data_IF_656736850464
#
_entry.id   IF_656736850464
#
_cell.length_a   1.000
_cell.length_b   1.000
_cell.length_c   1.000
_cell.angle_alpha   90.00
_cell.angle_beta   90.00
_cell.angle_gamma   90.00
#
_symmetry.space_group_name_H-M   'P 1'
#
loop_
_entity.id
_entity.type
_entity.pdbx_description
1 polymer ?
#
# COMPACT_ATOMS: atom_id res chain seq x y z
N UNK A 1 -9.37 24.59 -8.18
CA UNK A 1 -8.31 24.98 -8.69
C UNK A 1 -7.08 23.57 -8.21
N UNK A 2 -7.28 23.14 -9.47
CA UNK A 2 -6.31 21.88 -9.21
C UNK A 2 -6.12 21.93 -11.00
N UNK A 3 -4.82 21.64 -11.21
CA UNK A 3 -4.29 21.16 -13.16
C UNK A 3 -4.33 22.64 -13.30
N UNK A 4 -3.52 23.74 -13.31
CA UNK A 4 -2.42 24.48 -13.81
C UNK A 4 -1.59 24.03 -13.72
N UNK A 5 -0.39 24.02 -14.83
CA UNK A 5 1.19 24.29 -14.88
C UNK A 5 2.00 24.80 -13.87
N UNK A 6 1.25 26.41 -13.64
CA UNK A 6 1.63 26.69 -12.13
C UNK A 6 1.37 26.60 -10.90
N UNK A 7 0.97 25.12 -10.57
CA UNK A 7 0.83 24.51 -9.55
C UNK A 7 2.23 24.51 -8.26
N UNK A 8 2.55 25.36 -7.65
CA UNK A 8 3.90 25.46 -7.13
C UNK A 8 3.65 24.02 -5.99
N UNK A 9 2.67 23.67 -5.66
CA UNK A 9 2.60 22.35 -4.84
C UNK A 9 2.43 20.89 -5.90
N UNK A 10 1.87 21.27 -7.61
CA UNK A 10 2.19 20.10 -8.29
C UNK A 10 3.92 19.55 -8.58
N UNK A 11 4.54 20.13 -8.52
CA UNK A 11 5.88 20.12 -8.42
C UNK A 11 6.59 19.36 -6.83
N UNK A 12 5.95 19.76 -5.81
CA UNK A 12 6.13 19.26 -4.78
C UNK A 12 6.38 17.54 -4.34
N UNK A 13 7.92 16.98 -4.16
CA UNK A 13 7.93 15.49 -4.23
C UNK A 13 7.23 14.91 -3.42
N UNK A 14 6.00 15.33 -2.68
CA UNK A 14 4.97 15.15 -1.87
C UNK A 14 3.71 14.60 -2.57
N UNK A 15 3.67 15.52 -3.72
CA UNK A 15 2.72 15.04 -4.71
C UNK A 15 3.11 13.98 -5.82
N UNK A 16 4.35 14.32 -6.21
CA UNK A 16 4.93 13.07 -6.81
C UNK A 16 4.91 11.70 -6.10
N UNK A 17 5.13 11.61 -4.74
CA UNK A 17 4.67 10.24 -3.77
C UNK A 17 3.37 9.93 -3.96
N UNK A 18 2.37 11.14 -3.69
CA UNK A 18 0.73 10.47 -3.65
C UNK A 18 0.80 9.94 -4.70
N UNK A 19 0.79 10.50 -6.39
CA UNK A 19 0.49 9.92 -7.61
C UNK A 19 1.90 8.92 -7.89
N UNK A 20 2.85 8.18 -7.10
CA UNK A 20 3.30 6.68 -7.06
C UNK A 20 2.91 6.13 -6.51
N UNK A 21 2.36 6.71 -5.45
CA UNK A 21 1.81 5.73 -4.63
C UNK A 21 0.52 5.15 -4.22
N UNK A 22 -0.57 5.92 -5.46
CA UNK A 22 -2.00 5.71 -6.25
C UNK A 22 -1.53 4.64 -7.27
N UNK A 23 -0.56 4.82 -8.20
CA UNK A 23 -0.22 3.75 -9.27
C UNK A 23 0.58 2.46 -8.84
N UNK A 24 1.29 2.79 -7.67
CA UNK A 24 1.86 1.43 -7.04
C UNK A 24 0.86 0.66 -6.38
N UNK A 25 -0.28 1.12 -6.04
CA UNK A 25 -1.72 0.38 -5.33
C UNK A 25 -2.29 -0.13 -6.35
N UNK A 26 -2.91 0.48 -7.18
CA UNK A 26 -3.54 0.25 -8.43
C UNK A 26 -2.88 -1.08 -9.22
N UNK A 27 -1.63 -1.35 -9.62
CA UNK A 27 -1.08 -2.15 -10.12
C UNK A 27 -1.04 -3.60 -9.57
N UNK A 28 -0.46 -3.52 -8.06
CA UNK A 28 -0.86 -4.25 -6.98
C UNK A 28 -1.90 -4.98 -6.24
N UNK A 29 -2.87 -3.71 -6.61
CA UNK A 29 -4.20 -4.69 -6.71
C UNK A 29 -4.53 -6.26 -7.63
N UNK A 30 -4.03 -5.30 -9.18
CA UNK A 30 -4.81 -6.00 -10.16
C UNK A 30 -3.86 -7.28 -10.27
N UNK A 31 -3.07 -7.76 -9.76
CA UNK A 31 -1.76 -8.58 -9.27
C UNK A 31 -2.54 -9.54 -8.20
N UNK A 32 -2.73 -9.14 -7.30
CA UNK A 32 -3.70 -9.24 -5.93
C UNK A 32 -5.36 -10.20 -6.34
N UNK A 33 -5.63 -9.17 -7.47
CA UNK A 33 -6.81 -9.69 -7.87
C UNK A 33 -6.94 -10.64 -8.62
N UNK A 34 -5.99 -11.25 -9.43
CA UNK A 34 -5.55 -11.72 -10.34
C UNK A 34 -5.60 -13.17 -9.52
N UNK A 35 -4.89 -13.67 -8.62
CA UNK A 35 -4.35 -14.52 -7.82
C UNK A 35 -4.66 -15.19 -6.26
N UNK A 36 -5.89 -14.07 -6.21
CA UNK A 36 -6.66 -14.16 -4.81
C UNK A 36 -7.36 -15.48 -4.96
N UNK A 37 -7.48 -16.41 -3.95
CA UNK A 37 -8.72 -17.67 -3.34
C UNK A 37 -8.78 -17.51 -2.10
N UNK A 38 -9.65 -18.50 -1.66
CA UNK A 38 -10.17 -18.71 -0.46
C UNK A 38 -9.31 -18.82 0.76
N UNK A 39 -7.86 -19.09 0.46
CA UNK A 39 -6.67 -19.02 1.82
C UNK A 39 -5.91 -18.13 1.50
N UNK A 40 -5.91 -17.29 0.61
CA UNK A 40 -5.56 -15.71 0.85
C UNK A 40 -6.23 -14.49 0.86
N UNK A 41 -7.33 -14.77 0.80
CA UNK A 41 -8.43 -14.08 1.01
C UNK A 41 -8.55 -12.55 2.01
N UNK A 42 -7.57 -13.13 3.64
CA UNK A 42 -7.78 -12.55 4.00
C UNK A 42 -6.20 -11.64 4.35
N UNK A 43 -5.41 -11.60 3.46
CA UNK A 43 -3.80 -11.60 3.36
C UNK A 43 -4.40 -10.26 1.98
N UNK A 44 -5.37 -10.82 0.66
CA UNK A 44 -5.62 -9.77 -0.04
C UNK A 44 -6.18 -8.37 0.90
N UNK A 45 -7.48 -8.89 1.57
CA UNK A 45 -8.28 -7.57 2.35
C UNK A 45 -7.05 -6.79 3.23
N UNK A 46 -6.20 -7.68 3.73
CA UNK A 46 -5.00 -6.86 5.01
C UNK A 46 -4.08 -6.12 3.61
N UNK A 47 -3.83 -6.83 2.60
CA UNK A 47 -2.88 -5.64 1.53
C UNK A 47 -3.95 -4.24 0.86
N UNK A 48 -4.97 -4.70 0.93
CA UNK A 48 -5.83 -3.68 0.23
C UNK A 48 -6.20 -2.90 1.76
N UNK A 49 -5.81 -2.79 2.88
CA UNK A 49 -6.29 -1.57 3.91
C UNK A 49 -4.83 -0.98 4.09
N UNK A 50 -3.47 -1.43 3.47
CA UNK A 50 -2.37 -0.85 3.80
C UNK A 50 -2.32 0.51 3.78
N UNK A 51 -3.31 1.16 2.35
CA UNK A 51 -3.18 3.06 2.19
C UNK A 51 -3.86 3.77 3.33
N UNK A 52 -4.88 2.70 3.84
CA UNK A 52 -5.50 3.55 5.25
C UNK A 52 -4.55 4.18 6.70
N UNK A 53 -3.51 3.27 6.43
CA UNK A 53 -2.41 3.74 7.42
C UNK A 53 -1.72 5.11 7.05
N UNK A 54 -1.43 5.31 5.51
CA UNK A 54 -1.11 6.66 5.61
C UNK A 54 -1.27 7.82 5.74
N UNK A 55 -1.08 7.87 6.92
CA UNK A 55 -2.11 9.85 7.43
C UNK A 55 -0.79 10.86 7.94
N UNK A 56 -1.33 12.01 8.31
CA UNK A 56 -0.38 12.84 8.47
C UNK A 56 0.04 13.66 7.28
N UNK A 57 1.31 14.66 7.60
CA UNK A 57 1.39 16.02 6.54
C UNK A 57 2.70 15.82 6.46
N UNK A 58 3.53 15.94 5.70
CA UNK A 58 4.81 16.67 5.22
C UNK A 58 5.93 15.33 5.82
N UNK A 59 6.58 15.72 7.11
CA UNK A 59 7.91 14.49 7.54
C UNK A 59 7.26 13.41 7.96
N UNK A 60 5.75 13.60 9.21
CA UNK A 60 4.81 12.31 9.55
C UNK A 60 4.40 11.14 8.20
N UNK A 61 4.63 12.42 7.13
CA UNK A 61 3.61 11.64 6.16
C UNK A 61 4.54 10.47 5.44
N UNK A 62 5.68 11.13 5.30
CA UNK A 62 6.84 10.09 4.42
C UNK A 62 7.48 8.98 5.89
N UNK A 63 7.02 8.99 6.99
CA UNK A 63 7.17 7.84 7.78
C UNK A 63 6.23 7.10 7.94
N UNK A 64 5.11 7.27 7.90
CA UNK A 64 3.96 6.72 7.45
C UNK A 64 3.88 6.21 6.52
N UNK A 65 4.62 6.54 5.50
CA UNK A 65 4.72 5.71 4.19
C UNK A 65 5.58 4.56 4.39
N UNK A 66 6.78 5.00 4.95
CA UNK A 66 7.26 4.02 4.89
C UNK A 66 7.65 2.87 6.02
N UNK A 67 6.63 3.11 6.70
CA UNK A 67 5.52 1.66 7.69
C UNK A 67 5.37 1.42 6.80
N UNK A 68 4.08 1.59 6.06
CA UNK A 68 2.95 1.25 4.89
C UNK A 68 3.93 0.39 4.04
N UNK A 69 4.54 0.76 3.76
CA UNK A 69 5.25 0.28 2.58
C UNK A 69 6.19 -1.08 3.37
N UNK A 70 6.83 -0.91 4.02
CA UNK A 70 7.39 -2.40 4.69
C UNK A 70 6.08 -3.18 5.18
N UNK A 71 5.31 -3.12 5.63
CA UNK A 71 3.61 -3.81 5.88
C UNK A 71 3.16 -4.42 4.62
N UNK A 72 3.41 -3.41 3.99
CA UNK A 72 2.86 -3.85 2.54
C UNK A 72 3.93 -5.25 1.48
N UNK A 73 5.59 -5.52 2.11
CA UNK A 73 6.18 -6.25 1.92
C UNK A 73 6.34 -7.47 2.40
N UNK A 74 5.45 -7.72 3.69
CA UNK A 74 5.70 -8.42 4.40
C UNK A 74 4.37 -9.29 3.86
N UNK A 75 3.22 -8.42 4.05
CA UNK A 75 1.75 -9.13 3.54
C UNK A 75 1.78 -9.54 2.06
N UNK A 76 3.01 -9.04 1.04
CA UNK A 76 3.05 -9.86 -0.44
C UNK A 76 3.63 -10.88 -0.33
N UNK A 77 4.68 -10.90 0.52
CA UNK A 77 5.63 -12.25 1.04
C UNK A 77 4.52 -13.51 0.84
N UNK A 78 3.19 -13.16 2.13
CA UNK A 78 2.80 -14.05 2.57
C UNK A 78 1.52 -14.61 1.61
N UNK A 79 1.44 -12.75 0.91
CA UNK A 79 0.08 -13.70 -0.34
C UNK A 79 0.80 -14.34 -1.34
N UNK A 80 2.15 -14.59 -1.61
CA UNK A 80 2.64 -15.34 -2.48
C UNK A 80 3.02 -16.50 -1.50
N UNK A 81 3.32 -16.67 -0.54
CA UNK A 81 3.58 -18.55 0.42
C UNK A 81 2.32 -19.18 1.14
N UNK A 82 0.78 -18.50 0.19
CA UNK A 82 0.04 -19.11 1.28
C UNK A 82 0.46 -20.79 1.69
N UNK A 83 -0.42 -20.62 2.89
CA UNK A 83 0.42 -21.81 4.49
C UNK A 83 0.80 -21.02 5.79
N UNK A 84 1.09 -21.90 6.88
CA UNK A 84 1.74 -21.39 7.64
C UNK A 84 2.08 -20.01 8.09
N UNK A 85 2.37 -19.21 7.17
CA UNK A 85 3.23 -18.22 7.35
C UNK A 85 1.43 -16.92 7.23
N UNK A 86 0.75 -17.15 6.72
CA UNK A 86 -0.42 -16.21 6.57
C UNK A 86 -1.30 -16.55 7.91
N UNK A 87 -1.04 -17.77 8.50
CA UNK A 87 -2.00 -17.88 10.12
C UNK A 87 -0.75 -17.06 10.83
N UNK A 88 0.46 -17.02 10.89
CA UNK A 88 1.38 -16.65 11.85
C UNK A 88 0.96 -14.89 11.60
N UNK A 89 0.71 -14.11 10.32
CA UNK A 89 0.91 -12.70 10.35
C UNK A 89 -0.45 -12.43 10.77
N UNK A 90 -1.77 -12.81 10.30
CA UNK A 90 -2.83 -12.52 10.89
C UNK A 90 -3.11 -12.85 12.12
N UNK A 91 -2.51 -13.58 13.03
CA UNK A 91 -2.52 -13.74 14.48
C UNK A 91 -1.56 -12.45 15.20
N UNK A 92 -0.68 -11.80 14.52
CA UNK A 92 0.26 -10.77 14.37
C UNK A 92 -0.40 -9.56 14.88
N UNK A 93 -1.30 -9.05 13.96
CA UNK A 93 -1.91 -8.04 13.70
C UNK A 93 -2.85 -7.07 14.58
#
# INVERSE_FOLDING_TARGET
MRGTPFDPFGYADERKMERRLIKDYEAMMQDVLARMDNDTLDVAVALASVPDQIRGYGPVKADSVAIAEKKKAELLDAFRSPGAENARIMAAQ
#
